data_IF_781632036038
#
_entry.id   IF_781632036038
#
_cell.length_a   1.000
_cell.length_b   1.000
_cell.length_c   1.000
_cell.angle_alpha   90.00
_cell.angle_beta   90.00
_cell.angle_gamma   90.00
#
_symmetry.space_group_name_H-M   'P 1'
#
loop_
_entity.id
_entity.type
_entity.pdbx_description
1 polymer ?
#
# COMPACT_ATOMS: atom_id res chain seq x y z
N UNK A 1 -46.66 -0.18 -24.61
CA UNK A 1 -45.47 0.50 -24.72
C UNK A 1 -43.96 0.32 -23.52
N UNK A 2 -44.69 -0.76 -22.41
CA UNK A 2 -43.92 -1.68 -21.82
C UNK A 2 -42.56 -1.97 -21.96
N UNK A 3 -41.98 -2.26 -22.96
CA UNK A 3 -41.06 -3.60 -23.77
C UNK A 3 -39.38 -2.47 -23.33
N UNK A 4 -39.53 -1.65 -24.07
CA UNK A 4 -38.96 -0.63 -24.70
C UNK A 4 -37.89 -0.26 -23.40
N UNK A 5 -38.38 0.15 -22.36
CA UNK A 5 -38.40 0.99 -21.22
C UNK A 5 -37.28 -0.45 -20.22
N UNK A 6 -38.41 -1.79 -19.97
CA UNK A 6 -37.42 -2.88 -19.63
C UNK A 6 -36.21 -3.33 -20.07
N UNK A 7 -36.43 -3.26 -21.11
CA UNK A 7 -34.53 -3.12 -22.10
C UNK A 7 -33.91 -2.29 -22.00
N UNK A 8 -34.18 -0.88 -21.57
CA UNK A 8 -33.31 0.20 -21.63
C UNK A 8 -32.62 -0.16 -19.99
N UNK A 9 -33.88 -0.02 -19.25
CA UNK A 9 -33.27 -0.03 -17.78
C UNK A 9 -32.64 -1.41 -17.40
N UNK A 10 -32.36 -2.42 -18.31
CA UNK A 10 -32.11 -3.94 -18.19
C UNK A 10 -30.74 -3.75 -18.68
N UNK A 11 -30.10 -2.53 -20.02
CA UNK A 11 -29.02 -2.52 -20.42
C UNK A 11 -28.19 -1.38 -19.19
N UNK A 12 -29.14 -0.48 -18.94
CA UNK A 12 -28.56 0.23 -17.77
C UNK A 12 -27.50 0.00 -16.67
N UNK A 13 -28.45 -1.50 -16.36
CA UNK A 13 -27.96 -2.12 -15.10
C UNK A 13 -26.66 -2.97 -15.39
N UNK A 14 -26.97 -3.58 -16.74
CA UNK A 14 -25.89 -4.42 -16.66
C UNK A 14 -24.15 -3.16 -17.42
N UNK A 15 -25.14 -2.46 -18.18
CA UNK A 15 -23.52 -1.26 -17.96
C UNK A 15 -22.95 -0.82 -16.73
N UNK A 16 -24.01 -0.44 -15.45
CA UNK A 16 -23.11 0.05 -14.09
C UNK A 16 -22.91 -1.30 -13.40
N UNK A 17 -23.43 -2.23 -13.28
CA UNK A 17 -22.46 -3.57 -13.01
C UNK A 17 -21.01 -3.90 -13.53
N UNK A 18 -21.27 -3.96 -15.05
CA UNK A 18 -19.80 -4.29 -15.50
C UNK A 18 -18.78 -3.19 -15.54
N UNK A 19 -19.53 -1.48 -15.25
CA UNK A 19 -18.44 -0.54 -14.77
C UNK A 19 -18.06 -1.16 -13.34
N UNK A 20 -18.59 -0.98 -12.34
CA UNK A 20 -18.46 -1.62 -10.81
C UNK A 20 -17.81 -2.79 -11.04
N UNK A 21 -17.83 -3.93 -11.63
CA UNK A 21 -16.98 -5.03 -11.42
C UNK A 21 -15.63 -4.57 -12.37
N UNK A 22 -15.53 -3.74 -13.19
CA UNK A 22 -14.20 -3.21 -14.23
C UNK A 22 -13.67 -1.99 -13.22
N UNK A 23 -13.92 -1.51 -12.03
CA UNK A 23 -13.51 -0.60 -11.35
C UNK A 23 -12.91 -1.69 -10.12
N UNK A 24 -13.66 -3.05 -9.91
CA UNK A 24 -12.89 -3.27 -8.58
C UNK A 24 -12.49 -4.34 -9.38
N UNK A 25 -12.32 -4.66 -10.38
CA UNK A 25 -10.77 -5.62 -11.19
C UNK A 25 -9.47 -4.62 -11.15
N UNK A 26 -9.67 -3.18 -11.64
CA UNK A 26 -8.72 -2.41 -11.63
C UNK A 26 -8.29 -2.21 -10.11
N UNK A 27 -9.06 -2.32 -8.89
CA UNK A 27 -8.36 -1.58 -8.22
C UNK A 27 -7.89 -3.02 -7.17
N UNK A 28 -8.43 -4.40 -7.39
CA UNK A 28 -8.39 -5.38 -7.07
C UNK A 28 -6.40 -5.81 -7.82
N UNK A 29 -6.51 -5.76 -9.59
CA UNK A 29 -5.20 -5.42 -9.75
C UNK A 29 -3.75 -4.52 -9.20
N UNK A 30 -4.19 -3.35 -9.05
CA UNK A 30 -2.69 -2.35 -8.22
C UNK A 30 -2.53 -3.01 -7.06
N UNK A 31 -3.30 -3.88 -6.35
CA UNK A 31 -3.42 -4.07 -5.03
C UNK A 31 -3.98 -3.07 -4.18
N UNK A 32 -3.68 -3.70 -2.85
CA UNK A 32 -3.66 -3.43 -1.30
C UNK A 32 -2.61 -2.73 -0.86
N UNK A 33 -2.62 -1.90 -0.16
CA UNK A 33 -1.71 -1.52 0.98
C UNK A 33 -2.41 -2.23 2.78
N UNK A 34 -2.45 -3.46 3.19
CA UNK A 34 -2.58 -3.99 4.02
C UNK A 34 -1.68 -3.61 5.24
N UNK A 35 -2.09 -3.43 6.74
CA UNK A 35 -1.83 -2.43 7.74
C UNK A 35 -2.47 -3.77 8.55
N UNK A 36 -2.08 -4.26 9.21
CA UNK A 36 -2.62 -5.33 10.46
C UNK A 36 -1.71 -4.84 12.19
N UNK A 37 -1.97 -4.38 12.68
CA UNK A 37 -1.54 -3.84 14.39
C UNK A 37 -2.02 -4.83 14.93
N UNK A 38 -1.08 -5.66 15.94
CA UNK A 38 -1.78 -6.35 17.49
C UNK A 38 -0.76 -5.84 18.38
N UNK A 39 -1.04 -5.13 19.61
CA UNK A 39 -0.99 -4.86 20.06
C UNK A 39 -1.41 -5.85 21.60
N UNK A 40 0.10 -6.48 22.34
CA UNK A 40 -0.06 -7.35 23.53
C UNK A 40 -0.45 -7.69 24.38
N UNK A 41 -0.97 -6.10 24.92
CA UNK A 41 -1.29 -5.40 26.58
C UNK A 41 -2.72 -5.93 26.83
N UNK A 42 -2.77 -6.27 27.84
CA UNK A 42 -3.99 -6.73 28.48
C UNK A 42 -5.05 -6.14 27.73
N UNK A 43 -4.94 -4.52 27.56
CA UNK A 43 -6.27 -4.21 26.47
C UNK A 43 -5.79 -3.35 25.52
N UNK A 44 -4.96 -4.60 24.66
CA UNK A 44 -4.22 -3.78 23.14
C UNK A 44 -5.19 -3.45 22.47
N UNK A 45 -5.01 -2.80 21.36
CA UNK A 45 -5.50 -2.89 20.33
C UNK A 45 -5.32 -3.42 18.96
N UNK A 46 -6.72 -3.95 18.86
CA UNK A 46 -6.09 -5.02 16.86
C UNK A 46 -6.81 -3.92 16.35
N UNK A 47 -5.98 -3.56 15.00
CA UNK A 47 -6.08 -2.60 13.86
C UNK A 47 -5.71 -3.94 12.60
N UNK A 48 -7.06 -3.50 11.58
CA UNK A 48 -6.83 -3.75 10.72
C UNK A 48 -7.44 -2.87 9.29
N UNK A 49 -6.58 -2.62 9.12
CA UNK A 49 -6.82 -1.76 7.95
C UNK A 49 -6.12 -1.46 6.17
N UNK A 50 -6.98 -2.38 5.52
CA UNK A 50 -6.75 -2.52 4.20
C UNK A 50 -7.04 -1.48 3.29
N UNK A 51 -5.79 -0.65 3.04
CA UNK A 51 -6.57 0.20 1.78
C UNK A 51 -5.95 0.29 0.67
N UNK A 52 -7.22 0.25 -0.35
CA UNK A 52 -6.87 0.37 -1.83
C UNK A 52 -5.53 1.64 -2.43
N UNK A 53 -4.51 0.74 -3.30
CA UNK A 53 -3.51 1.12 -4.19
C UNK A 53 -3.61 2.69 -3.96
N UNK A 54 -4.33 2.59 -4.77
CA UNK A 54 -5.54 3.94 -5.70
C UNK A 54 -5.92 5.29 -4.81
N UNK A 55 -6.21 5.27 -3.86
CA UNK A 55 -6.05 6.09 -2.55
C UNK A 55 -5.81 6.33 -2.05
N UNK A 56 -4.20 6.23 -1.91
CA UNK A 56 -2.99 6.27 -1.19
C UNK A 56 -2.66 7.58 -0.84
N UNK A 57 -2.92 8.37 -2.39
CA UNK A 57 -2.70 9.71 -2.37
C UNK A 57 -3.65 11.00 -1.91
N UNK A 58 -4.92 10.57 -1.97
CA UNK A 58 -6.41 11.20 -1.05
C UNK A 58 -5.93 10.78 0.28
N UNK A 59 -5.61 9.65 0.64
CA UNK A 59 -5.05 9.37 2.13
C UNK A 59 -4.02 10.14 2.35
N UNK A 60 -3.20 10.61 2.26
CA UNK A 60 -2.18 11.42 2.73
C UNK A 60 -2.76 12.45 3.36
N UNK A 61 -3.43 13.53 2.69
CA UNK A 61 -4.51 14.28 2.91
C UNK A 61 -5.67 14.50 4.55
N UNK A 62 -5.23 13.15 5.05
CA UNK A 62 -5.66 12.99 6.50
C UNK A 62 -4.23 12.62 7.09
N UNK A 63 -3.15 12.60 7.18
CA UNK A 63 -1.80 13.11 7.63
C UNK A 63 -1.75 14.45 8.49
N UNK A 64 -1.28 14.32 9.09
CA UNK A 64 -1.10 16.19 9.55
C UNK A 64 0.55 16.42 8.56
N UNK A 65 0.57 17.71 8.35
CA UNK A 65 1.35 18.17 7.31
C UNK A 65 2.60 17.92 8.26
N UNK A 66 2.96 17.95 9.05
CA UNK A 66 4.15 18.23 10.18
C UNK A 66 4.98 17.03 10.04
N UNK A 67 4.04 15.90 10.17
CA UNK A 67 4.86 14.17 9.97
C UNK A 67 4.79 13.86 8.16
N UNK A 68 4.23 14.50 7.26
CA UNK A 68 4.71 14.12 5.97
C UNK A 68 5.93 14.82 6.00
N UNK A 69 6.12 15.76 6.17
CA UNK A 69 7.73 16.86 6.08
C UNK A 69 8.86 16.37 6.91
N UNK A 70 8.46 15.74 8.30
CA UNK A 70 9.37 14.95 8.74
C UNK A 70 10.10 13.59 7.92
N UNK A 71 8.83 12.94 7.83
CA UNK A 71 9.07 11.77 7.23
C UNK A 71 9.94 11.87 5.52
N UNK A 72 9.12 12.92 5.00
CA UNK A 72 10.03 13.65 3.73
C UNK A 72 11.19 13.96 3.71
N UNK A 73 11.87 14.42 4.87
CA UNK A 73 13.15 15.29 5.01
C UNK A 73 13.76 14.02 5.53
N UNK A 74 13.47 13.01 6.21
CA UNK A 74 13.87 11.67 6.59
C UNK A 74 14.61 10.30 5.10
N UNK A 75 13.55 10.88 4.45
CA UNK A 75 13.66 9.48 3.81
C UNK A 75 14.36 10.22 2.33
N UNK A 76 14.44 11.50 2.15
CA UNK A 76 14.93 12.10 0.55
C UNK A 76 16.26 11.80 0.79
N UNK A 77 17.56 11.52 1.32
CA UNK A 77 18.84 10.61 1.00
C UNK A 77 18.80 9.10 0.23
N UNK A 78 17.37 8.77 0.47
CA UNK A 78 17.27 7.71 0.01
C UNK A 78 16.68 7.25 -0.47
N UNK A 79 15.63 8.64 -1.60
CA UNK A 79 14.65 8.31 -2.46
C UNK A 79 15.51 7.74 -3.64
N UNK A 80 16.40 8.24 -3.85
CA UNK A 80 16.83 7.94 -5.72
C UNK A 80 16.94 5.93 -5.12
N UNK A 81 17.79 5.79 -4.14
CA UNK A 81 18.31 4.12 -4.03
C UNK A 81 17.18 3.12 -3.73
N UNK A 82 15.75 3.88 -3.05
CA UNK A 82 14.37 3.34 -3.30
C UNK A 82 13.62 3.26 -4.49
N UNK A 83 13.95 4.28 -5.48
CA UNK A 83 13.25 4.09 -6.57
C UNK A 83 13.83 3.52 -7.57
N UNK A 84 15.79 2.89 -7.41
CA UNK A 84 16.29 1.61 -8.15
C UNK A 84 15.99 0.71 -7.68
N UNK A 85 15.93 0.40 -6.59
CA UNK A 85 15.74 -1.10 -5.74
C UNK A 85 14.31 -1.08 -5.83
N UNK A 86 13.41 -0.45 -6.05
CA UNK A 86 12.11 -0.90 -6.40
C UNK A 86 11.86 -1.65 -7.40
N UNK A 87 12.51 -0.76 -8.31
CA UNK A 87 12.15 -1.12 -10.06
C UNK A 87 13.06 -2.39 -10.09
N UNK A 88 14.17 -2.60 -9.46
CA UNK A 88 14.61 -4.07 -9.46
C UNK A 88 14.08 -5.39 -8.45
N UNK A 89 13.47 -4.79 -7.53
CA UNK A 89 12.59 -5.60 -6.68
C UNK A 89 11.37 -6.20 -7.56
N UNK A 90 10.84 -5.58 -8.76
CA UNK A 90 9.54 -6.47 -8.87
C UNK A 90 10.03 -7.32 -10.08
N UNK A 91 11.16 -7.29 -10.59
CA UNK A 91 11.76 -8.16 -11.65
C UNK A 91 12.08 -9.74 -9.86
N UNK A 92 12.64 -9.59 -9.07
CA UNK A 92 13.48 -10.62 -7.89
C UNK A 92 12.29 -11.74 -8.07
N UNK A 93 12.75 -12.87 -7.74
CA UNK A 93 12.03 -14.06 -7.32
C UNK A 93 11.24 -13.64 -5.73
N UNK A 94 10.51 -14.58 -5.23
CA UNK A 94 9.96 -14.42 -3.74
C UNK A 94 11.34 -14.49 -3.07
N UNK A 95 11.50 -14.03 -2.05
CA UNK A 95 12.49 -14.55 -0.93
C UNK A 95 12.49 -13.22 0.64
N UNK A 96 13.43 -14.06 1.17
CA UNK A 96 13.54 -13.18 2.64
C UNK A 96 14.80 -12.18 1.99
N UNK A 97 14.53 -10.73 2.43
CA UNK A 97 15.57 -10.16 2.00
C UNK A 97 16.32 -9.22 3.09
N UNK A 98 15.91 -9.04 4.41
CA UNK A 98 16.07 -8.64 5.70
C UNK A 98 15.25 -9.50 6.75
N UNK A 99 16.14 -9.76 7.29
CA UNK A 99 15.82 -10.35 8.60
C UNK A 99 16.83 -9.84 10.03
N UNK A 100 16.17 -9.51 11.18
CA UNK A 100 16.80 -8.94 12.07
C UNK A 100 16.54 -9.50 13.15
N UNK A 101 17.00 -10.18 13.96
CA UNK A 101 16.67 -11.34 15.13
C UNK A 101 17.23 -10.58 16.37
N UNK A 102 16.49 -10.28 17.18
CA UNK A 102 17.39 -9.80 18.75
C UNK A 102 16.45 -10.85 19.55
N UNK A 103 17.32 -10.91 21.18
CA UNK A 103 16.32 -11.30 22.29
C UNK A 103 14.51 -11.56 22.32
N UNK A 104 13.90 -10.12 22.20
CA UNK A 104 12.93 -9.94 21.93
C UNK A 104 12.28 -9.18 21.03
N UNK A 105 12.90 -8.79 19.49
CA UNK A 105 12.24 -8.62 18.50
C UNK A 105 12.94 -8.97 17.00
N UNK A 106 12.13 -9.16 16.14
CA UNK A 106 12.47 -10.22 15.12
C UNK A 106 11.62 -9.13 14.22
N UNK A 107 12.19 -8.61 13.18
CA UNK A 107 12.38 -7.59 11.64
C UNK A 107 12.14 -9.00 10.58
N UNK A 108 11.28 -9.08 10.10
CA UNK A 108 11.83 -9.94 8.73
C UNK A 108 11.03 -9.07 7.03
N UNK A 109 11.78 -8.09 6.01
CA UNK A 109 11.28 -8.03 5.50
C UNK A 109 11.30 -8.94 3.95
N UNK A 110 10.45 -9.58 3.55
CA UNK A 110 10.16 -10.19 2.63
C UNK A 110 9.60 -9.84 1.09
N UNK A 111 10.17 -9.73 -0.28
CA UNK A 111 9.40 -10.19 -1.43
C UNK A 111 8.20 -11.20 -1.38
N UNK A 112 7.05 -11.08 -1.50
CA UNK A 112 5.95 -11.95 -2.15
C UNK A 112 5.15 -11.27 -3.44
N UNK A 113 5.30 -12.29 -4.36
CA UNK A 113 4.62 -11.55 -5.55
C UNK A 113 5.24 -10.08 -6.02
N UNK A 114 4.05 -9.34 -6.38
CA UNK A 114 4.33 -8.10 -6.23
C UNK A 114 3.93 -7.05 -5.19
N UNK A 115 4.67 -7.86 -4.06
CA UNK A 115 4.48 -7.04 -2.93
C UNK A 115 5.88 -7.29 -1.89
N UNK A 116 5.96 -6.49 -1.42
CA UNK A 116 7.00 -5.97 -0.43
C UNK A 116 5.93 -6.41 1.63
N UNK A 117 6.11 -7.36 1.71
CA UNK A 117 5.72 -7.59 2.94
C UNK A 117 6.79 -6.70 3.88
N UNK A 118 6.69 -5.81 5.21
CA UNK A 118 6.86 -6.18 6.39
C UNK A 118 7.09 -6.90 8.05
N UNK A 119 7.19 -8.09 8.33
CA UNK A 119 6.64 -8.34 10.04
C UNK A 119 7.22 -7.76 10.66
N UNK A 120 6.97 -7.62 11.63
CA UNK A 120 7.44 -6.97 12.89
C UNK A 120 6.92 -7.74 14.17
N UNK A 121 7.58 -8.42 14.73
CA UNK A 121 7.31 -9.07 15.85
C UNK A 121 7.83 -8.63 17.19
N UNK A 122 7.68 -7.74 17.97
CA UNK A 122 8.26 -7.21 19.58
C UNK A 122 7.57 -8.12 20.96
N UNK A 123 8.57 -7.39 22.21
CA UNK A 123 7.52 -8.11 23.06
C UNK A 123 6.46 -6.73 23.31
N UNK A 124 6.05 -5.97 22.42
CA UNK A 124 4.76 -5.42 22.59
C UNK A 124 3.85 -5.46 21.74
N UNK A 125 4.36 -5.96 20.48
CA UNK A 125 3.50 -5.47 19.15
C UNK A 125 3.81 -6.44 18.16
N UNK A 126 2.84 -7.01 17.27
CA UNK A 126 3.12 -7.51 16.09
C UNK A 126 2.68 -6.08 14.82
N UNK A 127 3.68 -6.21 14.34
CA UNK A 127 2.77 -5.59 12.73
C UNK A 127 3.52 -6.37 11.75
N UNK A 128 2.39 -6.17 10.54
CA UNK A 128 2.27 -6.74 9.43
C UNK A 128 1.68 -5.46 8.54
N UNK A 129 2.81 -5.60 7.63
CA UNK A 129 2.78 -4.34 6.49
C UNK A 129 2.80 -4.71 5.38
N UNK A 130 1.89 -4.64 4.29
CA UNK A 130 2.39 -5.42 2.89
C UNK A 130 1.77 -4.05 2.15
N UNK A 131 2.65 -3.83 1.24
CA UNK A 131 2.60 -2.80 0.13
C UNK A 131 3.32 -3.25 -1.35
N UNK A 132 2.63 -2.95 -2.14
CA UNK A 132 2.26 -3.23 -3.57
C UNK A 132 3.97 -2.25 -3.94
N UNK A 133 5.12 -2.93 -4.59
CA UNK A 133 6.23 -2.66 -5.07
C UNK A 133 5.69 -1.21 -5.57
N UNK A 134 5.50 -1.68 -6.75
CA UNK A 134 5.08 -0.50 -7.70
C UNK A 134 4.42 1.05 -7.35
N UNK A 135 3.94 1.23 -5.81
CA UNK A 135 2.85 1.90 -5.16
C UNK A 135 4.45 2.62 -4.71
N UNK A 136 5.53 2.23 -3.99
CA UNK A 136 6.81 2.34 -3.49
C UNK A 136 7.49 3.26 -4.70
N UNK A 137 7.58 2.49 -5.46
CA UNK A 137 8.17 3.25 -7.03
C UNK A 137 7.67 4.73 -7.48
N UNK A 138 6.34 4.58 -7.46
CA UNK A 138 5.20 5.84 -7.65
C UNK A 138 5.84 6.95 -6.92
N UNK A 139 5.65 6.42 -5.26
CA UNK A 139 5.53 8.07 -4.34
C UNK A 139 7.23 8.19 -4.12
N UNK A 140 8.02 6.93 -4.28
CA UNK A 140 9.81 7.91 -4.33
C UNK A 140 9.68 8.95 -5.90
N UNK A 141 9.43 8.57 -6.32
CA UNK A 141 9.45 9.39 -7.87
C UNK A 141 8.50 10.66 -7.90
N UNK A 142 7.38 10.82 -7.05
CA UNK A 142 6.23 11.94 -6.53
C UNK A 142 7.56 13.09 -6.00
N UNK A 143 7.74 11.97 -4.70
CA UNK A 143 8.41 13.00 -3.48
C UNK A 143 9.73 13.39 -4.31
N UNK A 144 10.43 12.66 -5.17
CA UNK A 144 11.77 13.52 -5.91
C UNK A 144 11.10 14.49 -7.07
N UNK A 145 9.95 14.23 -7.47
CA UNK A 145 9.51 15.69 -8.18
C UNK A 145 9.34 16.98 -7.78
N UNK A 146 8.30 16.62 -6.38
CA UNK A 146 7.79 17.20 -5.38
C UNK A 146 9.14 18.37 -4.71
N UNK A 147 10.05 18.15 -4.74
CA UNK A 147 11.79 19.13 -4.95
C UNK A 147 11.03 20.25 -6.37
N UNK A 148 11.07 21.18 -5.17
CA UNK A 148 10.60 22.84 -6.22
C UNK A 148 11.63 23.02 -6.34
N UNK A 149 12.10 23.44 -7.99
CA UNK A 149 12.87 24.09 -8.17
C UNK A 149 14.42 24.61 -7.06
N UNK A 150 15.25 24.59 -6.97
CA UNK A 150 17.00 25.19 -6.59
C UNK A 150 16.56 26.56 -7.02
#
# INVERSE_FOLDING_TARGET
MTSRTKLLFQRACLVAVGTVLLLGLVAYSEGAVTVYVHEKAADGHRLWLPVPALMVDEGLTFVPEEKLEQASRDIRPWLPAIEVASAELAGCPDGLLVEVKDQTDHVMIVKRGDALVVDVDSETDTVHVSVPVRLVRSLARRLETARGPN
#
